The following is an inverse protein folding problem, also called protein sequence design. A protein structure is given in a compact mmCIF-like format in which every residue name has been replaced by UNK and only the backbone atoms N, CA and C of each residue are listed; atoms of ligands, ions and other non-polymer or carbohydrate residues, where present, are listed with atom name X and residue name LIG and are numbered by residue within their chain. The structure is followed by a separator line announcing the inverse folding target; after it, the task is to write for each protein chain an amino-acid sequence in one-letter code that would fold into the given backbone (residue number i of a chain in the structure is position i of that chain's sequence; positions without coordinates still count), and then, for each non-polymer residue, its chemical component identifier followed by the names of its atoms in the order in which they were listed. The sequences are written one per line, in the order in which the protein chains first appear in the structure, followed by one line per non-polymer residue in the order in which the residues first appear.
data_IF_543863908277
#
_entry.id   IF_543863908277
#
_cell.length_a   1.000
_cell.length_b   1.000
_cell.length_c   1.000
_cell.angle_alpha   90.00
_cell.angle_beta   90.00
_cell.angle_gamma   90.00
#
_symmetry.space_group_name_H-M   'P 1'
#
loop_
_entity.id
_entity.type
_entity.pdbx_description
1 polymer ?
#
# COMPACT_ATOMS: atom_id res chain seq x y z
N UNK A 1 -3.50 17.49 6.65
CA UNK A 1 -4.60 16.32 6.42
C UNK A 1 -4.20 15.37 7.81
N UNK A 2 -5.16 14.31 7.52
CA UNK A 2 -5.30 13.77 8.87
C UNK A 2 -3.91 12.74 8.86
N UNK A 3 -3.34 12.46 8.08
CA UNK A 3 -1.92 11.78 7.80
C UNK A 3 -1.24 13.07 8.13
N UNK A 4 -0.13 12.50 8.67
CA UNK A 4 0.91 13.41 8.95
C UNK A 4 2.23 12.42 8.51
N UNK A 5 2.79 13.63 7.72
CA UNK A 5 4.49 12.88 7.35
C UNK A 5 5.39 14.41 6.88
N UNK A 6 6.44 14.18 7.19
CA UNK A 6 7.28 15.81 7.60
C UNK A 6 7.68 15.77 6.08
N UNK A 7 7.82 15.38 5.42
CA UNK A 7 8.67 15.41 4.07
C UNK A 7 7.24 15.49 2.95
N UNK A 8 6.12 15.11 3.34
CA UNK A 8 4.59 15.53 2.46
C UNK A 8 3.70 16.48 2.74
N UNK A 9 3.87 16.64 4.15
CA UNK A 9 3.22 18.33 4.62
C UNK A 9 3.19 19.44 4.07
N UNK A 10 4.56 19.79 3.88
CA UNK A 10 4.79 21.29 3.40
C UNK A 10 4.51 21.38 1.88
N UNK A 11 4.45 20.15 0.79
CA UNK A 11 4.52 20.15 -0.39
C UNK A 11 2.60 20.47 -0.47
N UNK A 12 1.82 19.60 0.50
CA UNK A 12 0.75 19.41 0.30
C UNK A 12 0.11 20.71 0.76
N UNK A 13 0.57 21.30 1.69
CA UNK A 13 -0.72 22.61 2.52
C UNK A 13 0.05 23.51 1.68
N UNK A 14 0.21 23.93 0.36
CA UNK A 14 0.19 24.25 -0.12
C UNK A 14 -0.68 24.22 -2.01
N UNK A 15 -1.37 22.79 -1.59
CA UNK A 15 -1.94 22.62 -3.00
C UNK A 15 -3.55 23.19 -2.47
N UNK A 16 -4.41 23.81 -3.65
CA UNK A 16 -5.39 24.00 -3.62
C UNK A 16 -6.66 22.33 -3.64
N UNK A 17 -7.53 22.13 -3.54
CA UNK A 17 -8.83 20.93 -4.02
C UNK A 17 -8.35 20.59 -5.50
N UNK A 18 -8.48 21.72 -6.57
CA UNK A 18 -7.94 21.97 -7.74
C UNK A 18 -7.36 21.16 -8.29
N UNK A 19 -5.95 21.30 -7.65
CA UNK A 19 -4.49 20.96 -7.45
C UNK A 19 -4.53 19.31 -7.46
N UNK A 20 -5.28 19.37 -6.40
CA UNK A 20 -5.20 17.21 -5.65
C UNK A 20 -6.13 17.11 -6.88
N UNK A 21 -7.24 17.49 -7.29
CA UNK A 21 -7.59 16.81 -8.49
C UNK A 21 -6.90 16.68 -9.55
N UNK A 22 -6.50 17.73 -10.19
CA UNK A 22 -5.38 17.46 -11.07
C UNK A 22 -4.20 16.56 -10.97
N UNK A 23 -3.74 16.73 -10.12
CA UNK A 23 -2.55 15.67 -9.89
C UNK A 23 -3.08 14.34 -9.49
N UNK A 24 -4.44 13.94 -8.82
CA UNK A 24 -4.65 12.95 -8.95
C UNK A 24 -5.36 12.46 -10.33
N UNK A 25 -5.74 13.54 -11.49
CA UNK A 25 -6.30 12.67 -12.93
C UNK A 25 -4.49 12.61 -13.57
N UNK A 26 -3.91 13.47 -13.65
CA UNK A 26 -2.47 13.61 -13.98
C UNK A 26 -1.98 11.81 -13.75
N UNK A 27 -1.80 11.46 -12.30
CA UNK A 27 -0.71 10.64 -12.01
C UNK A 27 -1.59 9.18 -12.38
N UNK A 28 -2.91 9.57 -12.25
CA UNK A 28 -3.83 8.02 -12.85
C UNK A 28 -3.70 7.86 -14.68
N UNK A 29 -3.20 8.82 -15.14
CA UNK A 29 -2.99 8.46 -16.86
C UNK A 29 -1.71 8.13 -17.08
N UNK A 30 -0.91 8.04 -16.03
CA UNK A 30 0.48 7.28 -15.96
C UNK A 30 0.27 6.00 -16.27
N UNK A 31 1.37 5.37 -17.30
CA UNK A 31 1.45 3.76 -17.11
C UNK A 31 1.66 2.78 -15.52
N UNK A 32 1.50 1.85 -15.47
CA UNK A 32 1.86 1.80 -14.06
C UNK A 32 3.70 1.68 -13.95
N UNK A 33 3.85 1.72 -12.86
CA UNK A 33 6.21 1.50 -13.11
C UNK A 33 6.16 0.09 -13.20
N UNK A 34 7.18 -0.02 -14.56
CA UNK A 34 7.44 -1.62 -14.48
C UNK A 34 8.24 -2.47 -13.24
N UNK A 35 7.62 -3.74 -13.15
CA UNK A 35 7.75 -5.05 -12.16
C UNK A 35 9.12 -4.86 -12.27
N UNK A 36 9.71 -4.91 -10.84
CA UNK A 36 10.94 -5.12 -10.53
C UNK A 36 11.28 -6.72 -10.76
N UNK A 37 12.51 -7.47 -11.04
CA UNK A 37 12.68 -8.95 -10.98
C UNK A 37 12.48 -9.20 -9.70
N UNK A 38 12.16 -10.06 -9.17
CA UNK A 38 12.00 -10.86 -7.82
C UNK A 38 13.26 -11.69 -6.95
N UNK A 39 13.80 -11.02 -6.45
CA UNK A 39 15.29 -11.51 -5.75
C UNK A 39 14.97 -12.22 -5.01
N UNK A 40 13.99 -12.93 -4.43
CA UNK A 40 13.64 -13.69 -3.14
C UNK A 40 12.41 -14.26 -3.63
N UNK A 41 12.19 -15.28 -4.06
CA UNK A 41 11.17 -16.08 -4.64
C UNK A 41 10.49 -16.80 -3.42
N UNK A 42 11.06 -17.54 -2.28
CA UNK A 42 10.75 -18.12 -1.19
C UNK A 42 9.81 -16.92 -0.29
N UNK A 43 10.43 -15.75 -0.17
CA UNK A 43 9.59 -15.15 0.08
C UNK A 43 8.42 -14.43 -0.19
N UNK A 44 8.32 -14.47 -1.29
CA UNK A 44 7.55 -14.37 -2.38
C UNK A 44 6.28 -14.99 -2.56
N UNK A 45 6.38 -16.38 -2.23
CA UNK A 45 5.99 -17.74 -1.79
C UNK A 45 5.40 -17.32 -0.74
N UNK A 46 5.87 -17.15 0.25
CA UNK A 46 5.23 -16.57 1.77
C UNK A 46 4.51 -15.93 1.66
N UNK A 47 4.72 -14.66 0.96
CA UNK A 47 3.89 -13.32 1.17
C UNK A 47 2.28 -13.81 0.04
N UNK A 48 2.91 -14.32 -0.99
CA UNK A 48 1.78 -14.67 -1.68
C UNK A 48 0.67 -16.01 -0.75
N UNK A 49 0.77 -16.61 0.01
CA UNK A 49 0.24 -17.16 0.77
C UNK A 49 -0.64 -16.51 2.40
N UNK A 50 0.54 -15.64 2.42
CA UNK A 50 -0.11 -14.61 3.25
C UNK A 50 -1.19 -13.44 3.26
N UNK A 51 -1.02 -13.19 2.12
CA UNK A 51 -2.19 -12.46 1.29
C UNK A 51 -3.37 -13.17 0.98
N UNK A 52 -2.93 -14.69 0.58
CA UNK A 52 -4.48 -15.34 0.52
C UNK A 52 -4.86 -15.51 1.59
N UNK A 53 -4.05 -15.68 2.87
CA UNK A 53 -4.56 -16.28 3.88
C UNK A 53 -5.44 -15.25 5.00
N UNK A 54 -4.97 -13.85 4.31
CA UNK A 54 -5.56 -12.69 5.09
C UNK A 54 -7.00 -11.66 4.24
N UNK A 55 -6.92 -12.59 3.12
CA UNK A 55 -7.89 -12.09 1.62
C UNK A 55 -7.61 -10.92 1.27
N UNK A 56 -6.51 -10.47 1.19
CA UNK A 56 -5.83 -9.08 1.17
C UNK A 56 -6.99 -8.59 -0.41
N UNK A 57 -6.84 -9.33 -1.72
CA UNK A 57 -7.99 -9.74 -2.82
C UNK A 57 -8.93 -9.17 -2.27
N UNK A 58 -9.64 -9.28 -1.21
CA UNK A 58 -11.33 -9.15 -1.21
C UNK A 58 -11.44 -7.49 -1.27
N UNK A 59 -10.44 -7.18 -0.82
CA UNK A 59 -10.80 -5.81 -1.13
C UNK A 59 -9.40 -4.58 -2.42
N UNK A 60 -9.23 -5.14 -2.37
CA UNK A 60 -7.66 -4.36 -3.23
C UNK A 60 -7.40 -5.39 -4.64
N UNK A 61 -8.90 -6.33 -5.00
CA UNK A 61 -9.04 -7.02 -6.13
C UNK A 61 -8.08 -8.24 -6.10
N UNK A 62 -8.14 -9.36 -7.33
CA UNK A 62 -6.72 -10.42 -7.53
C UNK A 62 -5.79 -9.86 -7.99
N UNK A 63 -5.47 -8.83 -8.69
CA UNK A 63 -4.29 -8.50 -9.33
C UNK A 63 -3.94 -7.44 -8.00
N UNK A 64 -4.24 -7.04 -7.35
CA UNK A 64 -4.03 -5.90 -6.18
C UNK A 64 -3.84 -4.69 -7.06
N UNK A 65 -4.63 -4.06 -7.74
CA UNK A 65 -4.67 -3.02 -8.68
C UNK A 65 -5.93 -1.88 -7.79
N UNK A 66 -6.44 -2.56 -6.90
CA UNK A 66 -7.38 -1.73 -6.35
C UNK A 66 -8.44 -1.39 -6.70
N UNK A 67 -9.13 -0.51 -6.52
CA UNK A 67 -10.58 0.46 -7.26
C UNK A 67 -10.15 1.63 -7.13
N UNK A 68 -11.41 2.50 -7.61
CA UNK A 68 -11.41 4.53 -7.16
C UNK A 68 -11.11 4.37 -5.74
N UNK A 69 -11.47 3.24 -4.88
CA UNK A 69 -11.63 3.69 -3.47
C UNK A 69 -10.75 3.02 -2.74
N UNK A 70 -9.76 2.13 -3.38
CA UNK A 70 -9.01 1.20 -2.55
C UNK A 70 -7.85 1.49 -3.27
N UNK A 71 -6.58 1.36 -2.55
CA UNK A 71 -5.19 1.69 -3.29
C UNK A 71 -4.94 0.63 -4.23
N UNK A 72 -4.07 0.65 -5.24
CA UNK A 72 -3.33 -0.11 -6.07
C UNK A 72 -2.08 -0.14 -4.88
N UNK A 73 -1.66 -2.03 -4.47
CA UNK A 73 -0.26 -2.27 -3.86
C UNK A 73 0.07 -2.94 -4.39
N UNK A 74 -0.29 -3.78 -5.94
CA UNK A 74 0.99 -4.17 -6.59
C UNK A 74 2.02 -3.11 -6.99
N UNK A 75 3.31 -3.69 -7.55
CA UNK A 75 4.57 -2.64 -7.89
C UNK A 75 4.55 -1.71 -6.92
N UNK A 76 4.12 -1.63 -5.94
CA UNK A 76 4.53 -1.07 -4.52
C UNK A 76 5.94 -0.93 -4.17
N UNK A 77 6.87 0.21 -3.73
CA UNK A 77 7.63 0.24 -2.92
C UNK A 77 7.72 -0.85 -1.65
N UNK A 78 8.75 -1.72 -1.90
CA UNK A 78 8.44 -2.60 -0.42
C UNK A 78 8.64 -1.76 0.61
N UNK A 79 9.65 -0.99 0.97
CA UNK A 79 10.20 -0.25 1.77
C UNK A 79 9.10 0.67 2.59
N UNK A 80 8.14 1.10 1.68
CA UNK A 80 7.09 1.75 1.97
C UNK A 80 5.80 0.69 2.09
N UNK A 81 5.75 -0.08 1.87
CA UNK A 81 4.45 -1.31 2.43
C UNK A 81 4.77 -1.67 3.41
N UNK A 82 6.12 -2.35 3.50
CA UNK A 82 6.73 -2.58 5.39
C UNK A 82 6.14 -1.05 6.20
N UNK A 83 6.33 -0.10 5.92
CA UNK A 83 6.31 0.89 6.36
C UNK A 83 5.09 1.00 6.45
N UNK A 84 4.19 1.33 5.80
CA UNK A 84 2.37 1.31 5.81
C UNK A 84 1.69 0.41 6.75
N UNK A 85 2.31 -1.10 6.71
CA UNK A 85 1.69 -2.10 7.47
C UNK A 85 2.09 -1.72 9.12
N UNK A 86 3.04 -1.19 9.36
CA UNK A 86 3.27 -1.32 10.54
C UNK A 86 2.56 0.02 11.11
N UNK A 87 2.98 1.10 9.88
CA UNK A 87 2.26 2.20 10.51
C UNK A 87 0.09 2.06 11.15
N UNK A 88 -0.32 0.84 10.04
CA UNK A 88 -1.67 0.68 10.51
C UNK A 88 -2.01 -0.51 11.67
N UNK A 89 -0.89 -0.96 11.95
CA UNK A 89 -0.91 -2.38 12.88
C UNK A 89 -0.98 -1.18 14.04
N UNK A 90 0.00 -0.44 14.08
CA UNK A 90 0.18 0.65 15.32
C UNK A 90 -0.93 2.03 15.27
N UNK A 91 -1.81 1.60 14.48
CA UNK A 91 -2.88 2.83 13.99
C UNK A 91 -2.34 3.91 14.58
N UNK A 92 -1.09 4.52 13.85
CA UNK A 92 -0.93 5.71 13.71
C UNK A 92 -0.96 6.35 12.34
N UNK A 93 -1.36 5.63 11.34
CA UNK A 93 -1.58 6.23 9.88
C UNK A 93 -3.28 6.16 10.16
N UNK A 94 -3.68 7.31 10.02
CA UNK A 94 -4.99 7.55 9.83
C UNK A 94 -5.57 8.23 8.54
N UNK A 95 -6.97 8.35 8.06
CA UNK A 95 -7.62 8.74 6.69
C UNK A 95 -8.21 7.49 6.50
N UNK A 96 -8.98 7.44 4.98
CA UNK A 96 -9.50 6.49 4.55
C UNK A 96 -9.00 5.20 4.50
N UNK A 97 -9.61 4.10 4.72
CA UNK A 97 -9.44 2.46 5.06
C UNK A 97 -8.36 2.18 6.23
N UNK A 98 -8.48 3.15 6.91
CA UNK A 98 -7.51 3.12 8.51
C UNK A 98 -8.16 1.94 9.13
N UNK A 99 -9.50 1.74 9.30
CA UNK A 99 -10.72 0.98 10.24
C UNK A 99 -10.01 -0.93 9.61
N UNK A 100 -10.25 -0.60 8.21
CA UNK A 100 -9.85 -1.57 7.56
C UNK A 100 -8.66 -2.75 7.49
N UNK A 101 -7.90 -1.76 7.48
CA UNK A 101 -6.40 -2.12 7.17
C UNK A 101 -5.87 -2.33 8.85
N UNK A 102 -5.97 -1.65 9.71
CA UNK A 102 -5.99 -1.63 10.99
C UNK A 102 -6.19 -2.93 11.69
N UNK A 103 -7.48 -3.60 11.27
CA UNK A 103 -8.01 -4.52 11.57
C UNK A 103 -7.38 -5.52 11.28
N UNK A 104 -6.94 -5.92 9.75
CA UNK A 104 -5.82 -6.89 8.93
C UNK A 104 -5.04 -6.86 9.41
N UNK A 105 -3.93 -5.55 9.74
CA UNK A 105 -2.79 -5.59 10.41
C UNK A 105 -2.36 -5.79 11.48
N UNK A 106 -3.41 -5.65 12.19
CA UNK A 106 -3.12 -5.91 13.89
C UNK A 106 -2.70 -7.34 14.07
N UNK A 107 -3.14 -8.52 13.50
CA UNK A 107 -3.02 -10.09 13.46
C UNK A 107 -1.46 -10.03 12.81
N UNK A 108 -0.94 -9.35 11.68
CA UNK A 108 0.26 -9.92 10.82
C UNK A 108 1.58 -9.85 12.08
N UNK A 109 2.26 -10.88 11.81
CA UNK A 109 3.71 -11.23 12.26
C UNK A 109 4.39 -10.40 11.29
N UNK A 110 5.40 -9.96 12.52
CA UNK A 110 6.84 -9.04 11.50
C UNK A 110 7.50 -9.65 10.27
N UNK A 111 7.46 -11.26 10.52
CA UNK A 111 7.66 -12.24 9.41
C UNK A 111 6.73 -11.58 8.01
N UNK A 112 5.27 -12.10 8.25
CA UNK A 112 4.10 -12.02 7.60
C UNK A 112 4.72 -10.63 6.69
N UNK A 113 4.63 -9.16 7.55
CA UNK A 113 4.47 -8.26 6.87
C UNK A 113 5.63 -8.03 5.66
N UNK A 114 7.34 -8.28 6.12
CA UNK A 114 7.75 -8.37 5.31
C UNK A 114 7.96 -9.11 3.90
N UNK A 115 7.36 -10.32 4.10
CA UNK A 115 7.01 -11.09 3.06
C UNK A 115 5.92 -10.45 2.17
N UNK A 116 4.76 -10.04 3.26
CA UNK A 116 3.87 -9.39 1.95
C UNK A 116 4.43 -8.18 1.29
N UNK A 117 5.02 -7.63 1.94
CA UNK A 117 5.67 -6.06 1.10
C UNK A 117 6.90 -6.97 0.01
N UNK A 118 7.62 -7.73 0.37
CA UNK A 118 8.30 -7.85 -0.78
C UNK A 118 7.40 -8.61 -2.05
N UNK A 119 6.47 -9.64 -1.82
CA UNK A 119 5.73 -10.18 -2.62
C UNK A 119 4.73 -9.09 -3.31
N UNK A 120 4.00 -8.23 -2.66
CA UNK A 120 3.82 -7.27 -3.44
C UNK A 120 4.25 -6.28 -4.43
N UNK A 121 5.25 -6.16 -3.80
CA UNK A 121 6.70 -5.00 -4.63
C UNK A 121 6.93 -5.44 -5.75
N UNK A 122 6.79 -6.68 -5.55
CA UNK A 122 7.76 -7.77 -7.23
C UNK A 122 6.36 -8.43 -7.96
N UNK A 123 5.11 -7.36 -7.97
CA UNK A 123 3.92 -7.47 -8.35
C UNK A 123 3.79 -7.07 -10.35
#
# INVERSE_FOLDING_TARGET
GTRKNEQMQPIVDQLSNEDVRNLGAYFASLPPAPRKPDDNPDLSAKGAQAAAGRRCASCHTDSYAGTKAVARIAGQREEYLIKALHDYKSSTRAGGGMAAMADVAYSLSEEEIVALAHYLAHL
#
